data_IF_425298955934
#
_entry.id   IF_425298955934
#
_cell.length_a   1.000
_cell.length_b   1.000
_cell.length_c   1.000
_cell.angle_alpha   90.00
_cell.angle_beta   90.00
_cell.angle_gamma   90.00
#
_symmetry.space_group_name_H-M   'P 1'
#
loop_
_entity.id
_entity.type
_entity.pdbx_description
1 polymer ?
#
# COMPACT_ATOMS: atom_id res chain seq x y z
N UNK A 1 -0.28 -3.22 18.21
CA UNK A 1 -0.33 -1.64 17.82
C UNK A 1 1.10 -1.72 17.30
N UNK A 2 1.20 -1.19 16.49
CA UNK A 2 2.10 -0.30 15.25
C UNK A 2 3.19 0.74 16.17
N UNK A 3 4.55 0.11 15.89
CA UNK A 3 5.82 1.23 16.85
C UNK A 3 5.06 2.64 15.99
N UNK A 4 5.19 3.54 17.22
CA UNK A 4 5.30 4.81 16.57
C UNK A 4 3.86 5.34 15.63
N UNK A 5 2.65 4.54 15.48
CA UNK A 5 1.97 5.04 14.65
C UNK A 5 0.82 6.45 15.53
N UNK A 6 0.17 6.00 17.37
CA UNK A 6 0.12 7.29 17.29
C UNK A 6 0.68 8.68 17.35
N UNK A 7 2.01 8.40 17.93
CA UNK A 7 3.27 9.39 17.50
C UNK A 7 2.60 10.24 15.98
N UNK A 8 2.71 9.34 14.87
CA UNK A 8 2.59 9.64 13.88
C UNK A 8 0.72 10.28 13.52
N UNK A 9 -0.11 9.67 14.00
CA UNK A 9 -1.34 9.87 14.28
C UNK A 9 -1.77 11.60 14.59
N UNK A 10 -0.96 11.91 15.68
CA UNK A 10 -0.97 13.18 16.67
C UNK A 10 -0.06 14.10 15.83
N UNK A 11 1.04 13.91 15.42
CA UNK A 11 1.15 14.69 14.61
C UNK A 11 1.25 15.78 13.13
N UNK A 12 0.36 14.27 12.50
CA UNK A 12 -0.56 14.51 10.89
C UNK A 12 -2.12 14.80 10.79
N UNK A 13 -1.95 15.04 12.65
CA UNK A 13 -3.82 14.92 12.76
C UNK A 13 -4.63 16.08 11.90
N UNK A 14 -3.53 17.33 11.76
CA UNK A 14 -3.74 18.23 10.69
C UNK A 14 -4.19 18.42 9.52
N UNK A 15 -3.56 17.66 8.78
CA UNK A 15 -2.71 17.02 7.54
C UNK A 15 -3.87 15.84 6.88
N UNK A 16 -5.14 15.46 7.47
CA UNK A 16 -5.80 14.28 6.94
C UNK A 16 -6.03 14.35 5.26
N UNK A 17 -6.12 15.48 4.56
CA UNK A 17 -6.38 15.81 3.22
C UNK A 17 -4.87 15.81 2.73
N UNK A 18 -3.70 15.74 2.79
CA UNK A 18 -2.77 15.76 1.94
C UNK A 18 -1.81 14.43 2.14
N UNK A 19 -2.45 13.69 2.73
CA UNK A 19 -1.90 11.99 2.21
C UNK A 19 -2.96 11.48 2.69
N UNK A 20 -2.69 9.50 2.37
CA UNK A 20 -3.54 9.18 2.53
C UNK A 20 -2.63 7.68 3.12
N UNK A 21 -3.11 6.73 3.99
CA UNK A 21 -2.36 5.39 4.41
C UNK A 21 -2.54 4.05 3.43
N UNK A 22 -1.64 3.32 2.82
CA UNK A 22 -1.99 2.18 2.18
C UNK A 22 -1.44 1.15 2.96
N UNK A 23 -1.62 -0.13 2.16
CA UNK A 23 -0.59 -0.99 2.51
C UNK A 23 -0.36 -1.98 3.60
N UNK A 24 0.13 -2.07 4.62
CA UNK A 24 -0.14 -3.30 5.31
C UNK A 24 -0.65 -2.16 6.71
N UNK A 25 -0.82 -0.96 7.27
CA UNK A 25 -1.28 -0.33 7.66
C UNK A 25 -2.46 -0.37 7.47
N UNK A 26 -3.24 0.05 6.58
CA UNK A 26 -4.46 0.23 6.11
C UNK A 26 -4.94 -1.04 6.40
N UNK A 27 -4.57 -2.13 5.54
CA UNK A 27 -5.07 -3.39 6.08
C UNK A 27 -5.30 -3.65 7.74
N UNK A 28 -4.39 -3.50 8.22
CA UNK A 28 -4.33 -3.64 9.66
C UNK A 28 -5.96 -3.00 10.69
N UNK A 29 -5.84 -1.74 10.09
CA UNK A 29 -6.62 -0.54 10.67
C UNK A 29 -7.98 -1.29 10.13
N UNK A 30 -8.32 -1.62 9.18
CA UNK A 30 -9.27 -2.19 8.37
C UNK A 30 -10.28 -3.26 9.58
N UNK A 31 -8.95 -4.24 9.33
CA UNK A 31 -9.31 -5.31 9.97
C UNK A 31 -9.42 -5.59 11.94
N UNK A 32 -8.68 -4.49 12.43
CA UNK A 32 -8.91 -4.51 13.67
C UNK A 32 -10.17 -3.51 13.84
N UNK A 33 -10.75 -3.03 12.94
CA UNK A 33 -12.12 -2.12 13.46
C UNK A 33 -12.85 -3.41 13.03
N UNK A 34 -13.17 -4.15 12.08
CA UNK A 34 -14.18 -5.21 12.39
C UNK A 34 -13.62 -6.24 13.19
N UNK A 35 -12.60 -6.15 14.73
CA UNK A 35 -12.34 -7.05 15.37
C UNK A 35 -11.75 -8.62 15.01
N UNK A 36 -10.99 -8.20 14.04
CA UNK A 36 -10.28 -9.18 13.30
C UNK A 36 -8.81 -9.21 13.37
N UNK A 37 -7.95 -10.20 13.37
CA UNK A 37 -6.53 -10.04 13.68
C UNK A 37 -5.78 -9.81 12.06
N UNK A 38 -4.95 -9.03 12.49
CA UNK A 38 -3.88 -9.04 11.05
C UNK A 38 -2.27 -9.15 11.37
N UNK A 39 -1.75 -9.54 10.40
CA UNK A 39 -0.51 -9.89 10.03
C UNK A 39 0.37 -8.84 10.67
N UNK A 40 1.16 -8.53 11.48
CA UNK A 40 2.78 -7.67 11.47
C UNK A 40 3.21 -6.84 10.44
N UNK A 41 3.16 -5.54 10.40
CA UNK A 41 3.43 -4.64 9.38
C UNK A 41 4.14 -3.56 10.25
N UNK A 42 5.51 -3.13 9.72
CA UNK A 42 6.54 -2.06 10.02
C UNK A 42 6.53 -0.61 9.26
N UNK A 43 6.15 -1.31 8.00
CA UNK A 43 6.10 -0.30 6.73
C UNK A 43 4.82 0.86 6.60
N UNK A 44 5.00 1.99 6.78
CA UNK A 44 3.87 3.12 6.24
C UNK A 44 4.48 3.81 5.23
N UNK A 45 3.21 2.97 4.47
CA UNK A 45 3.28 3.51 3.16
C UNK A 45 2.07 4.58 2.67
N UNK A 46 2.37 5.74 2.44
CA UNK A 46 2.16 6.96 2.50
C UNK A 46 2.24 7.30 0.78
N UNK A 47 0.70 7.73 0.30
CA UNK A 47 0.75 8.17 -0.59
C UNK A 47 0.31 9.66 -0.81
N UNK A 48 0.67 10.67 -1.06
CA UNK A 48 0.86 12.22 -0.89
C UNK A 48 0.10 12.57 -1.94
N UNK A 49 -1.35 13.09 -1.50
CA UNK A 49 -2.25 13.53 -2.17
C UNK A 49 -1.82 15.51 -3.08
N UNK A 50 -1.80 15.21 -4.23
CA UNK A 50 -1.20 16.59 -4.29
C UNK A 50 -2.00 17.73 -5.04
N UNK A 51 -3.02 17.41 -4.89
CA UNK A 51 -4.46 18.07 -4.97
C UNK A 51 -4.37 18.94 -3.58
N UNK A 52 -4.46 18.52 -2.97
CA UNK A 52 -4.50 18.86 -1.35
C UNK A 52 -3.47 18.86 -0.52
N UNK A 53 -2.04 18.83 -1.10
CA UNK A 53 -0.35 19.08 -0.45
C UNK A 53 -0.16 20.30 0.26
N UNK A 54 -0.22 20.51 1.41
CA UNK A 54 0.31 21.66 2.38
C UNK A 54 1.20 21.94 2.20
N UNK A 55 1.86 23.42 1.98
CA UNK A 55 3.57 23.75 2.21
C UNK A 55 4.01 22.91 3.67
N UNK A 56 3.08 23.51 4.47
CA UNK A 56 3.41 22.77 6.00
C UNK A 56 3.26 21.46 6.31
N UNK A 57 2.78 21.09 5.90
CA UNK A 57 2.18 19.43 5.77
C UNK A 57 4.07 18.59 5.21
N UNK A 58 4.88 18.91 4.28
CA UNK A 58 6.00 19.01 3.95
C UNK A 58 7.01 19.45 4.79
N UNK A 59 6.95 20.72 5.31
CA UNK A 59 7.87 21.32 6.34
C UNK A 59 7.97 19.89 7.44
N UNK A 60 6.91 19.86 7.69
CA UNK A 60 6.31 19.20 9.26
C UNK A 60 7.13 17.92 8.86
N UNK A 61 6.30 17.16 7.72
CA UNK A 61 7.02 15.59 7.64
C UNK A 61 8.81 15.88 7.24
N UNK A 62 9.80 16.52 7.00
CA UNK A 62 11.17 16.96 6.86
C UNK A 62 11.33 17.00 8.12
N UNK A 63 10.63 17.83 9.61
CA UNK A 63 11.02 18.03 10.23
C UNK A 63 10.68 16.82 11.00
N UNK A 64 9.81 15.87 10.99
CA UNK A 64 9.22 14.64 12.00
C UNK A 64 10.66 13.99 11.41
N UNK A 65 11.06 13.80 10.32
CA UNK A 65 12.35 12.98 9.66
C UNK A 65 13.65 13.39 10.19
N UNK A 66 13.84 14.51 10.51
CA UNK A 66 14.91 15.36 10.94
C UNK A 66 15.24 14.85 12.75
N UNK A 67 14.04 14.83 13.24
CA UNK A 67 13.62 14.89 14.71
C UNK A 67 14.06 13.65 15.20
N UNK A 68 13.42 12.48 14.19
CA UNK A 68 13.96 11.23 14.27
C UNK A 68 15.36 10.69 14.15
N UNK A 69 15.69 11.57 12.88
CA UNK A 69 17.43 11.08 12.48
C UNK A 69 17.20 9.70 11.91
N UNK A 70 16.33 9.79 10.64
CA UNK A 70 16.04 8.34 9.98
C UNK A 70 17.46 8.40 9.34
N UNK A 71 17.66 7.16 8.57
CA UNK A 71 18.59 6.50 7.16
C UNK A 71 17.57 6.75 5.89
N UNK A 72 18.21 7.77 5.36
CA UNK A 72 17.25 7.94 4.32
C UNK A 72 18.01 7.34 2.71
N UNK A 73 17.19 6.27 2.17
CA UNK A 73 17.54 5.73 1.25
C UNK A 73 16.36 6.55 -0.10
N UNK A 74 17.25 7.07 -1.06
CA UNK A 74 16.36 7.53 -2.06
C UNK A 74 16.97 6.77 -3.18
N UNK A 75 15.78 6.58 -4.46
CA UNK A 75 15.86 6.39 -6.15
C UNK A 75 14.94 6.69 -6.06
N UNK A 76 16.19 7.51 -7.44
CA UNK A 76 15.91 8.61 -8.67
C UNK A 76 15.83 7.71 -10.06
N UNK A 77 14.50 6.86 -10.70
CA UNK A 77 14.66 6.58 -11.79
C UNK A 77 14.18 7.74 -13.05
N UNK A 78 15.55 9.25 -13.15
CA UNK A 78 14.81 9.84 -14.07
C UNK A 78 13.34 10.90 -14.21
N UNK A 79 12.23 10.44 -13.87
CA UNK A 79 11.12 10.80 -13.85
C UNK A 79 10.59 11.07 -12.51
N UNK A 80 11.14 10.06 -11.66
CA UNK A 80 10.34 9.84 -10.46
C UNK A 80 11.61 9.70 -8.95
N UNK A 81 11.11 10.47 -7.73
CA UNK A 81 11.33 9.78 -6.55
C UNK A 81 10.73 9.49 -5.52
N UNK A 82 11.58 8.08 -5.21
CA UNK A 82 10.80 7.31 -3.98
C UNK A 82 11.67 7.47 -2.86
N UNK A 83 10.77 7.62 -1.59
CA UNK A 83 11.54 7.91 -0.50
C UNK A 83 11.63 6.85 0.34
N UNK A 84 12.10 6.46 1.07
CA UNK A 84 12.03 5.25 2.14
C UNK A 84 13.39 5.86 3.22
N UNK A 85 12.43 5.72 4.45
CA UNK A 85 12.92 6.22 5.51
C UNK A 85 13.27 5.14 6.71
N UNK A 86 14.15 4.72 6.90
CA UNK A 86 14.16 3.35 7.92
C UNK A 86 14.84 3.70 9.08
N UNK A 87 15.31 3.29 10.31
CA UNK A 87 15.81 2.86 11.15
C UNK A 87 15.89 4.38 11.93
N UNK A 88 15.16 4.78 12.37
CA UNK A 88 14.97 5.88 13.37
C UNK A 88 15.96 6.01 14.58
N UNK A 89 16.67 6.51 15.07
CA UNK A 89 17.45 6.47 16.43
C UNK A 89 16.97 6.60 17.55
N UNK A 90 15.49 6.93 17.20
CA UNK A 90 14.48 7.10 18.16
C UNK A 90 13.73 6.04 18.65
N UNK A 91 13.08 5.20 19.22
CA UNK A 91 12.63 4.31 19.34
C UNK A 91 11.18 4.10 19.69
N UNK A 92 10.62 5.22 19.52
CA UNK A 92 9.55 5.11 19.43
C UNK A 92 8.56 6.49 18.58
N UNK A 93 9.23 6.35 17.30
CA UNK A 93 8.90 7.15 16.17
C UNK A 93 8.65 5.27 14.95
N UNK A 94 7.80 5.69 13.82
CA UNK A 94 7.71 4.30 13.16
C UNK A 94 9.00 3.94 12.37
N UNK A 95 9.39 2.45 12.29
CA UNK A 95 10.30 1.91 11.86
C UNK A 95 10.71 2.26 10.26
N UNK A 96 9.76 2.08 9.91
CA UNK A 96 9.91 2.48 7.98
C UNK A 96 8.85 3.34 7.88
N UNK A 97 9.22 4.10 6.86
CA UNK A 97 8.36 5.25 6.53
C UNK A 97 8.22 5.24 4.87
N UNK A 98 7.78 4.76 4.22
CA UNK A 98 7.70 4.66 2.66
C UNK A 98 6.84 6.07 1.72
N UNK A 99 7.65 6.77 1.54
CA UNK A 99 6.95 8.09 0.60
C UNK A 99 6.17 8.14 -0.56
N UNK A 100 5.34 8.20 -1.38
CA UNK A 100 5.03 8.39 -2.59
C UNK A 100 4.28 9.40 -3.16
N UNK A 101 4.42 9.77 -4.22
CA UNK A 101 4.49 11.03 -5.08
C UNK A 101 4.45 10.76 -6.38
N UNK A 102 3.43 11.52 -6.93
CA UNK A 102 3.36 11.57 -8.75
C UNK A 102 3.90 12.81 -9.29
N UNK A 103 4.13 13.62 -8.22
CA UNK A 103 5.14 15.12 -9.12
C UNK A 103 6.26 15.10 -7.73
N UNK A 104 7.26 14.46 -7.88
CA UNK A 104 8.14 14.29 -6.91
C UNK A 104 9.17 16.00 -6.69
N UNK A 105 9.36 16.76 -7.37
CA UNK A 105 9.22 18.12 -7.31
C UNK A 105 8.87 19.03 -6.01
N UNK A 106 7.56 18.28 -5.77
CA UNK A 106 7.45 19.12 -4.67
C UNK A 106 7.76 18.70 -3.50
N UNK A 107 8.25 17.56 -3.13
CA UNK A 107 9.25 17.05 -1.79
C UNK A 107 10.14 17.80 -1.63
N UNK A 108 11.02 17.90 -2.67
CA UNK A 108 12.37 18.85 -2.26
C UNK A 108 12.21 20.10 -2.35
N UNK A 109 11.77 20.41 -0.84
CA UNK A 109 12.38 21.61 -0.18
C UNK A 109 14.28 21.83 -1.01
N UNK A 110 14.36 22.86 -1.01
CA UNK A 110 15.38 24.14 -1.35
C UNK A 110 16.70 23.66 0.12
N UNK A 111 16.32 22.80 0.88
CA UNK A 111 17.49 22.76 1.58
C UNK A 111 18.65 22.04 0.73
N UNK A 112 19.88 22.68 0.85
CA UNK A 112 21.64 22.27 0.23
C UNK A 112 21.49 20.93 1.26
N UNK A 113 20.88 20.60 1.64
CA UNK A 113 21.14 19.03 2.69
C UNK A 113 21.37 17.84 1.10
N UNK A 114 22.45 18.03 1.37
CA UNK A 114 23.25 16.77 0.55
C UNK A 114 22.60 15.33 1.07
N UNK A 115 21.64 14.99 0.47
CA UNK A 115 21.30 13.73 1.28
C UNK A 115 21.51 12.90 -0.02
N UNK A 116 22.53 12.40 0.43
CA UNK A 116 23.49 11.08 -0.02
C UNK A 116 22.62 10.08 -0.81
N UNK A 117 22.16 9.78 -1.80
CA UNK A 117 21.63 8.87 -2.61
C UNK A 117 22.48 7.59 -2.10
N UNK A 118 21.84 6.40 -1.04
CA UNK A 118 22.42 5.28 -0.37
C UNK A 118 22.24 4.45 -2.17
N UNK A 119 23.34 3.72 -2.33
CA UNK A 119 23.30 2.75 -3.41
C UNK A 119 22.40 1.77 -3.51
N UNK A 120 21.21 2.20 -3.34
CA UNK A 120 19.72 1.04 -3.44
C UNK A 120 19.94 -0.47 -4.19
N UNK A 121 20.49 -1.40 -3.85
CA UNK A 121 20.20 -2.90 -4.48
C UNK A 121 18.69 -3.14 -5.59
N UNK A 122 18.99 -3.50 -6.54
CA UNK A 122 17.88 -3.58 -7.78
C UNK A 122 16.64 -4.20 -7.25
N UNK A 123 16.12 -3.20 -6.68
CA UNK A 123 14.68 -3.49 -6.36
C UNK A 123 13.37 -2.24 -6.14
N UNK A 124 13.02 -2.57 -6.98
CA UNK A 124 11.69 -1.56 -7.29
C UNK A 124 10.43 -1.84 -6.22
N UNK A 125 9.80 -0.98 -5.13
CA UNK A 125 8.83 -1.55 -4.56
C UNK A 125 7.74 -1.41 -5.32
N UNK A 126 6.70 -2.77 -5.55
CA UNK A 126 6.02 -2.75 -6.57
C UNK A 126 4.92 -1.47 -5.90
N UNK A 127 4.60 -0.38 -4.86
CA UNK A 127 3.91 0.16 -4.70
C UNK A 127 4.20 1.56 -5.66
N UNK A 128 5.10 1.44 -5.91
CA UNK A 128 5.77 2.97 -6.60
C UNK A 128 5.68 2.73 -7.93
N UNK A 129 5.50 1.22 -8.29
CA UNK A 129 5.16 1.56 -9.61
C UNK A 129 3.76 1.54 -9.67
N UNK A 130 2.83 0.90 -8.85
CA UNK A 130 1.55 1.23 -8.60
C UNK A 130 1.27 2.65 -8.94
N UNK A 131 1.62 3.41 -7.98
CA UNK A 131 1.21 4.70 -8.11
C UNK A 131 1.78 5.97 -9.26
N UNK A 132 2.06 5.24 -10.32
CA UNK A 132 2.56 5.66 -12.01
C UNK A 132 1.53 5.43 -12.71
N UNK A 133 0.46 4.58 -12.73
CA UNK A 133 -0.49 4.77 -13.27
C UNK A 133 -1.82 5.67 -12.65
N UNK A 134 -1.84 6.45 -13.60
CA UNK A 134 -2.95 7.84 -13.51
C UNK A 134 -4.65 7.15 -12.72
N UNK A 135 -4.71 5.91 -13.40
CA UNK A 135 -6.07 4.93 -12.81
C UNK A 135 -6.18 4.77 -11.76
N UNK A 136 -4.34 4.44 -11.07
CA UNK A 136 -4.35 3.70 -9.71
C UNK A 136 -4.41 4.78 -8.84
N UNK A 137 -3.93 5.93 -9.09
CA UNK A 137 -3.46 7.06 -8.07
C UNK A 137 -5.02 7.68 -8.08
N UNK A 138 -6.21 8.03 -9.34
CA UNK A 138 -7.48 8.80 -8.97
C UNK A 138 -8.46 7.45 -7.91
N UNK A 139 -8.11 6.12 -8.11
CA UNK A 139 -8.57 4.65 -7.46
C UNK A 139 -8.27 5.22 -6.48
N UNK A 140 -7.03 4.91 -5.96
CA UNK A 140 -7.08 5.58 -4.33
C UNK A 140 -7.64 6.84 -4.00
N UNK A 141 -7.19 7.80 -4.85
CA UNK A 141 -8.58 9.04 -4.32
C UNK A 141 -9.63 9.03 -3.85
N UNK A 142 -10.19 8.29 -4.84
CA UNK A 142 -11.59 7.52 -4.45
C UNK A 142 -11.98 6.82 -3.25
N UNK A 143 -11.23 5.89 -3.23
CA UNK A 143 -10.75 4.78 -2.25
C UNK A 143 -10.82 4.97 -0.71
N UNK A 144 -10.63 6.58 -0.32
CA UNK A 144 -10.49 6.65 0.90
C UNK A 144 -10.82 6.82 1.97
N UNK A 145 -10.56 6.37 3.36
CA UNK A 145 -11.95 6.47 4.22
C UNK A 145 -10.98 6.72 5.39
N UNK A 146 -11.56 7.27 6.73
CA UNK A 146 -10.75 7.71 7.81
C UNK A 146 -11.02 6.34 9.22
N UNK A 147 -10.18 5.93 9.30
CA UNK A 147 -10.01 5.12 10.79
C UNK A 147 -9.64 5.88 12.08
N UNK A 148 -9.92 5.89 13.14
CA UNK A 148 -9.45 6.49 14.46
C UNK A 148 -8.13 7.52 13.72
N UNK A 149 -9.36 8.83 12.77
CA UNK A 149 -8.68 9.98 12.33
C UNK A 149 -7.10 9.72 11.66
N UNK A 150 -6.76 8.64 10.67
CA UNK A 150 -6.03 8.71 9.96
C UNK A 150 -6.83 8.11 8.86
N UNK A 151 -6.50 9.30 7.47
CA UNK A 151 -6.52 8.39 5.90
C UNK A 151 -6.16 7.32 5.80
N UNK A 152 -6.77 6.50 5.14
CA UNK A 152 -6.47 5.28 4.32
C UNK A 152 -7.42 4.53 3.72
N UNK A 153 -6.63 3.97 2.82
CA UNK A 153 -7.75 3.31 1.75
C UNK A 153 -8.14 2.27 2.14
N UNK A 154 -9.76 1.94 2.01
CA UNK A 154 -10.72 1.12 1.99
C UNK A 154 -10.08 -0.07 1.56
N UNK A 155 -11.16 -1.31 2.29
CA UNK A 155 -10.78 -2.74 1.99
C UNK A 155 -11.10 -3.31 0.10
N UNK A 156 -12.34 -2.58 -0.11
CA UNK A 156 -12.49 -2.65 -1.74
C UNK A 156 -11.38 -2.26 -2.26
N UNK A 157 -10.37 -0.84 -2.41
CA UNK A 157 -9.19 -0.51 -3.21
C UNK A 157 -8.29 -1.22 -2.88
N UNK A 158 -8.17 -1.15 -1.09
CA UNK A 158 -6.54 -2.21 -0.99
C UNK A 158 -6.58 -3.31 -1.84
N UNK A 159 -7.75 -4.22 -2.17
CA UNK A 159 -7.65 -5.80 -2.81
C UNK A 159 -7.12 -5.33 -4.03
N UNK A 160 -7.52 -4.17 -5.10
CA UNK A 160 -6.74 -4.13 -5.93
C UNK A 160 -5.28 -4.13 -6.17
N UNK A 161 -5.27 -2.99 -5.13
CA UNK A 161 -3.53 -2.37 -4.80
C UNK A 161 -2.37 -3.26 -4.67
N UNK A 162 -3.02 -4.49 -3.96
CA UNK A 162 -2.24 -5.96 -3.53
C UNK A 162 -2.23 -6.53 -4.37
N UNK A 163 -3.38 -7.03 -5.93
CA UNK A 163 -3.20 -7.62 -6.52
C UNK A 163 -2.19 -7.10 -7.55
N UNK A 164 -1.77 -6.01 -7.92
CA UNK A 164 -1.21 -5.59 -8.66
C UNK A 164 0.12 -5.61 -8.28
N UNK A 165 0.69 -5.45 -6.65
CA UNK A 165 1.99 -5.50 -6.11
C UNK A 165 1.93 -7.34 -6.42
N UNK A 166 1.63 -8.26 -6.40
CA UNK A 166 1.51 -9.23 -6.52
C UNK A 166 2.04 -9.26 -7.98
N UNK A 167 1.08 -8.85 -9.11
CA UNK A 167 1.42 -9.17 -10.17
C UNK A 167 3.10 -8.58 -10.78
N UNK A 168 3.55 -7.77 -10.14
CA UNK A 168 4.64 -6.86 -10.27
C UNK A 168 6.14 -7.09 -9.53
N UNK A 169 5.74 -8.05 -8.58
CA UNK A 169 6.85 -9.03 -7.50
C UNK A 169 6.81 -10.14 -8.21
N UNK A 170 5.88 -11.29 -9.37
CA UNK A 170 6.05 -11.97 -9.81
C UNK A 170 6.86 -11.92 -11.39
N UNK A 171 6.56 -10.53 -12.08
CA UNK A 171 6.89 -10.43 -13.10
C UNK A 171 8.66 -10.02 -12.93
N UNK A 172 9.05 -9.56 -11.45
CA UNK A 172 10.16 -8.99 -11.26
C UNK A 172 11.20 -10.59 -11.12
N UNK A 173 10.20 -11.60 -10.74
CA UNK A 173 10.59 -12.86 -10.27
C UNK A 173 11.10 -13.84 -11.42
N UNK A 174 10.12 -13.43 -12.62
CA UNK A 174 10.22 -14.24 -14.01
C UNK A 174 11.68 -13.39 -14.59
N UNK A 175 11.82 -11.91 -14.66
CA UNK A 175 12.72 -11.50 -14.95
C UNK A 175 14.37 -11.68 -14.12
N UNK A 176 14.78 -12.39 -13.71
CA UNK A 176 15.28 -12.58 -13.24
C UNK A 176 15.91 -12.12 -12.20
N UNK A 177 15.02 -10.73 -11.28
CA UNK A 177 15.23 -10.29 -9.98
C UNK A 177 15.10 -10.96 -8.77
N UNK A 178 15.94 -11.43 -7.74
CA UNK A 178 15.46 -11.85 -6.62
C UNK A 178 14.51 -11.97 -6.06
N UNK A 179 13.79 -12.50 -5.73
CA UNK A 179 12.06 -11.86 -4.77
C UNK A 179 11.86 -13.12 -4.11
N UNK A 180 11.74 -12.69 -3.06
CA UNK A 180 11.39 -13.82 -1.83
C UNK A 180 9.86 -14.11 -2.28
N UNK A 181 9.28 -15.41 -2.23
CA UNK A 181 8.00 -16.12 -2.28
C UNK A 181 7.16 -16.18 -1.77
N UNK A 182 8.09 -15.51 0.18
CA UNK A 182 6.59 -15.09 0.84
C UNK A 182 6.39 -14.04 0.52
N UNK A 183 6.97 -12.70 0.24
CA UNK A 183 6.64 -11.73 -0.32
C UNK A 183 5.63 -11.64 -1.27
N UNK A 184 5.57 -12.65 -2.30
CA UNK A 184 4.73 -12.39 -3.15
C UNK A 184 2.89 -13.28 -3.02
N UNK A 185 3.24 -14.11 -2.18
CA UNK A 185 2.06 -14.62 -1.34
C UNK A 185 1.66 -13.77 -0.27
N UNK A 186 2.44 -12.84 0.45
CA UNK A 186 1.38 -12.21 1.73
C UNK A 186 0.84 -11.82 1.37
N UNK A 187 0.60 -10.62 -0.74
CA UNK A 187 -0.22 -9.89 -1.08
C UNK A 187 -1.75 -10.53 -1.33
N UNK A 188 -1.32 -11.90 -2.25
CA UNK A 188 -2.45 -12.85 -2.38
C UNK A 188 -3.04 -12.95 -1.20
N UNK A 189 -2.35 -13.30 0.10
CA UNK A 189 -3.46 -13.95 1.64
C UNK A 189 -3.88 -12.49 1.88
N UNK A 190 -3.04 -11.64 1.95
CA UNK A 190 -4.02 -9.91 2.31
C UNK A 190 -4.91 -9.92 1.88
N UNK A 191 -5.08 -9.88 0.63
CA UNK A 191 -6.44 -9.99 -0.26
C UNK A 191 -7.79 -10.36 0.12
N UNK A 192 -7.39 -11.98 0.65
CA UNK A 192 -8.22 -13.08 1.51
C UNK A 192 -8.78 -12.71 2.83
N UNK A 193 -7.66 -12.02 3.55
CA UNK A 193 -8.22 -11.38 4.79
C UNK A 193 -9.29 -9.63 4.27
N UNK A 194 -9.04 -9.13 3.62
CA UNK A 194 -9.31 -8.68 3.24
C UNK A 194 -10.76 -8.47 2.35
N UNK A 195 -11.27 -9.49 2.13
CA UNK A 195 -12.44 -10.42 1.93
C UNK A 195 -13.52 -10.57 2.89
N UNK A 196 -12.81 -10.58 4.19
CA UNK A 196 -14.02 -10.90 4.83
C UNK A 196 -14.49 -9.58 5.87
N UNK A 197 -14.09 -8.38 4.98
CA UNK A 197 -14.60 -6.73 5.63
C UNK A 197 -15.77 -6.40 4.22
N UNK A 198 -15.89 -7.16 3.11
CA UNK A 198 -16.50 -6.98 1.86
C UNK A 198 -17.98 -7.06 1.90
N UNK A 199 -18.81 -5.98 1.81
CA UNK A 199 -20.11 -6.76 1.36
C UNK A 199 -20.57 -7.44 0.13
N UNK A 200 -21.69 -8.44 -0.06
CA UNK A 200 -21.83 -8.84 -0.91
C UNK A 200 -22.58 -8.21 -2.29
N UNK A 201 -22.95 -6.85 -1.79
CA UNK A 201 -23.63 -5.98 -2.56
C UNK A 201 -22.75 -4.82 -2.98
N UNK A 202 -21.50 -5.07 -2.60
CA UNK A 202 -20.40 -4.13 -2.86
C UNK A 202 -20.53 -4.13 -4.27
N UNK A 203 -20.40 -3.08 -5.13
CA UNK A 203 -19.99 -3.00 -6.72
C UNK A 203 -19.20 -2.08 -7.15
N UNK A 204 -17.79 -2.25 -7.24
CA UNK A 204 -16.57 -1.30 -7.42
C UNK A 204 -15.99 -1.35 -8.86
N UNK A 205 -16.22 -0.19 -9.50
CA UNK A 205 -16.05 0.25 -10.61
C UNK A 205 -14.46 0.43 -11.16
N UNK A 206 -14.10 -0.60 -11.47
CA UNK A 206 -12.22 -0.61 -11.73
C UNK A 206 -12.14 0.41 -13.21
N UNK A 207 -11.02 1.40 -13.34
CA UNK A 207 -10.81 1.93 -14.79
C UNK A 207 -9.92 0.30 -15.43
N UNK A 208 -10.09 0.43 -16.68
CA UNK A 208 -9.87 -0.40 -17.47
C UNK A 208 -8.35 -0.94 -16.79
N UNK A 209 -7.32 -0.64 -17.09
CA UNK A 209 -6.19 -1.07 -16.39
C UNK A 209 -5.57 -1.76 -15.60
N UNK A 210 -6.77 -1.63 -14.24
CA UNK A 210 -6.90 -1.96 -13.01
C UNK A 210 -7.78 -3.23 -13.30
N UNK A 211 -8.55 -3.25 -14.16
CA UNK A 211 -9.86 -4.46 -14.51
C UNK A 211 -8.84 -5.45 -14.98
N UNK A 212 -7.75 -5.21 -16.31
CA UNK A 212 -6.90 -6.18 -16.84
C UNK A 212 -6.09 -6.90 -15.66
N UNK A 213 -5.56 -6.01 -14.78
CA UNK A 213 -4.64 -6.71 -13.98
C UNK A 213 -5.18 -7.71 -12.76
N UNK A 214 -6.66 -7.23 -12.30
CA UNK A 214 -7.54 -7.86 -11.67
C UNK A 214 -7.64 -9.16 -12.73
N UNK A 215 -7.95 -9.23 -13.66
CA UNK A 215 -8.33 -10.42 -14.58
C UNK A 215 -6.53 -11.14 -14.54
N UNK A 216 -6.02 -10.95 -14.68
CA UNK A 216 -4.46 -11.62 -14.49
C UNK A 216 -4.17 -11.98 -13.47
N UNK A 217 -4.62 -11.59 -12.01
CA UNK A 217 -4.60 -11.74 -10.95
C UNK A 217 -5.30 -12.94 -10.43
N UNK A 218 -6.99 -12.95 -10.75
CA UNK A 218 -7.77 -14.04 -10.86
C UNK A 218 -7.47 -15.25 -11.34
N UNK A 219 -7.00 -14.92 -12.57
CA UNK A 219 -6.64 -15.90 -13.49
C UNK A 219 -5.58 -16.89 -12.95
N UNK A 220 -4.28 -16.35 -12.73
CA UNK A 220 -3.04 -16.95 -11.59
C UNK A 220 -3.30 -17.71 -10.49
N UNK A 221 -4.22 -17.21 -9.54
CA UNK A 221 -4.19 -17.98 -8.43
C UNK A 221 -5.38 -18.84 -8.27
N UNK A 222 -6.39 -19.08 -9.65
CA UNK A 222 -7.43 -20.64 -9.73
C UNK A 222 -6.97 -21.22 -9.25
N UNK A 223 -5.39 -21.73 -9.61
CA UNK A 223 -5.02 -23.13 -9.80
C UNK A 223 -3.76 -23.31 -8.77
N UNK A 224 -3.95 -22.31 -7.92
CA UNK A 224 -2.63 -22.22 -6.93
C UNK A 224 -3.33 -22.91 -6.26
N UNK A 225 -2.58 -24.02 -5.73
CA UNK A 225 -2.69 -25.19 -4.67
C UNK A 225 -1.98 -25.05 -3.36
N UNK A 226 -1.32 -24.05 -3.20
CA UNK A 226 -0.82 -23.47 -1.89
C UNK A 226 -1.63 -22.72 -1.07
N UNK A 227 -2.62 -22.10 -1.40
CA UNK A 227 -3.63 -21.67 -0.37
C UNK A 227 -4.57 -22.31 0.16
N UNK A 228 -4.63 -21.56 1.49
CA UNK A 228 -5.24 -22.23 2.14
C UNK A 228 -5.42 -21.39 3.35
N UNK A 229 -7.27 -21.62 2.43
CA UNK A 229 -8.19 -20.25 3.27
C UNK A 229 -8.57 -20.81 4.92
N UNK A 230 -8.25 -21.72 5.70
CA UNK A 230 -8.51 -21.81 6.94
C UNK A 230 -7.43 -21.32 7.85
N UNK A 231 -6.57 -21.32 7.53
CA UNK A 231 -5.21 -20.62 7.84
C UNK A 231 -5.45 -19.36 7.52
N UNK A 232 -5.90 -18.38 7.01
CA UNK A 232 -6.35 -17.09 6.52
C UNK A 232 -7.43 -16.47 7.50
N UNK A 233 -7.97 -17.63 8.32
CA UNK A 233 -9.46 -17.37 9.04
C UNK A 233 -10.82 -17.54 8.20
N UNK A 234 -11.05 -17.84 7.06
CA UNK A 234 -11.98 -18.42 6.43
C UNK A 234 -12.53 -19.85 6.19
N UNK A 235 -12.45 -19.85 7.56
CA UNK A 235 -12.41 -21.95 7.73
C UNK A 235 -14.13 -22.42 7.20
N UNK A 236 -15.33 -21.81 6.93
CA UNK A 236 -16.66 -22.31 6.29
C UNK A 236 -16.78 -21.55 4.84
N UNK A 237 -15.61 -21.02 4.17
CA UNK A 237 -15.82 -20.44 2.66
C UNK A 237 -15.13 -21.14 1.82
N UNK A 238 -15.65 -21.60 0.82
CA UNK A 238 -15.02 -22.34 -0.34
C UNK A 238 -14.57 -21.26 -1.29
N UNK A 239 -13.20 -21.58 -1.97
CA UNK A 239 -12.47 -20.72 -2.40
C UNK A 239 -13.35 -19.94 -4.04
N UNK A 240 -13.59 -20.93 -4.24
CA UNK A 240 -14.42 -20.52 -5.88
C UNK A 240 -16.21 -19.83 -5.53
N UNK A 241 -16.53 -20.25 -4.27
CA UNK A 241 -17.58 -19.22 -3.78
C UNK A 241 -16.72 -17.57 -3.64
N UNK A 242 -15.55 -18.00 -2.51
CA UNK A 242 -15.01 -16.17 -2.70
C UNK A 242 -14.40 -15.81 -4.18
N UNK A 243 -13.72 -16.42 -5.00
CA UNK A 243 -13.51 -15.90 -5.64
C UNK A 243 -14.96 -15.53 -7.10
N UNK A 244 -16.34 -16.00 -7.03
CA UNK A 244 -17.11 -15.81 -7.68
C UNK A 244 -17.51 -14.27 -7.19
N UNK A 245 -17.35 -14.47 -5.49
CA UNK A 245 -17.95 -12.70 -5.11
C UNK A 245 -16.81 -12.35 -5.19
N UNK A 246 -15.71 -12.07 -5.31
CA UNK A 246 -14.74 -11.15 -5.66
C UNK A 246 -15.11 -10.78 -7.54
N UNK A 247 -15.06 -11.68 -7.75
CA UNK A 247 -15.63 -11.31 -9.47
C UNK A 247 -16.92 -10.26 -9.50
N UNK A 248 -17.97 -10.94 -8.99
CA UNK A 248 -19.10 -9.86 -8.98
C UNK A 248 -18.93 -9.00 -8.26
N UNK A 249 -18.40 -7.99 -7.28
CA UNK A 249 -18.16 -7.16 -6.48
C UNK A 249 -16.96 -6.00 -7.67
N UNK A 250 -16.36 -6.82 -8.59
CA UNK A 250 -15.22 -5.82 -9.21
C UNK A 250 -15.79 -6.09 -10.56
N UNK A 251 -16.67 -6.81 -10.81
CA UNK A 251 -17.59 -6.75 -12.36
C UNK A 251 -16.55 -7.71 -13.43
N UNK A 252 -15.83 -8.77 -12.94
CA UNK A 252 -14.68 -9.32 -13.55
C UNK A 252 -15.65 -10.58 -14.01
N UNK A 253 -16.71 -10.80 -14.37
CA UNK A 253 -17.30 -12.39 -14.91
C UNK A 253 -17.43 -12.26 -16.13
N UNK A 254 -16.84 -12.82 -16.84
CA UNK A 254 -16.93 -13.36 -18.17
C UNK A 254 -17.93 -13.38 -18.75
N UNK A 255 -18.42 -12.04 -19.87
CA UNK A 255 -19.58 -12.79 -21.08
C UNK A 255 -19.09 -14.20 -21.61
#
# INVERSE_FOLDING_TARGET
MVKGLELFKEHFASYSKSYTLIGGIACMLSMEQAGLSFRATKDLDIVLCIEALEKQFVEDFWNFIKKANYQIRQRSSGKKIFYRFCNPTKSFYPEILELFSRKPDLICLKDNSHLTPIPVNEEVSSLSAILLNDDYYKFIQEGKLTIDKLPIIGPTHLIPLKARAFLDLLAQSESGVHVDKKDIRKHRNDIFRLYQLLSINSHIHLPESIYQDMKIFFTLIKNDSSIDLKALGLKNIKFDEMLSTLNSIYGLLSE
#
